data_IF_893118497477
#
_entry.id   IF_893118497477
#
_cell.length_a   1.000
_cell.length_b   1.000
_cell.length_c   1.000
_cell.angle_alpha   90.00
_cell.angle_beta   90.00
_cell.angle_gamma   90.00
#
_symmetry.space_group_name_H-M   'P 1'
#
loop_
_entity.id
_entity.type
_entity.pdbx_description
1 polymer ?
#
# COMPACT_ATOMS: atom_id res chain seq x y z
N UNK A 1 -16.17 19.78 -7.62
CA UNK A 1 -14.89 20.05 -8.13
C UNK A 1 -13.96 18.73 -7.57
N UNK A 2 -14.36 18.48 -6.33
CA UNK A 2 -13.06 17.81 -6.05
C UNK A 2 -12.88 16.09 -6.55
N UNK A 3 -14.20 15.86 -7.14
CA UNK A 3 -14.54 14.36 -7.31
C UNK A 3 -13.62 13.23 -8.15
N UNK A 4 -13.06 14.57 -9.12
CA UNK A 4 -11.96 13.55 -10.14
C UNK A 4 -10.43 13.32 -9.18
N UNK A 5 -10.28 14.45 -7.88
CA UNK A 5 -8.99 14.33 -7.72
C UNK A 5 -9.13 13.15 -6.40
N UNK A 6 -10.13 13.15 -5.63
CA UNK A 6 -9.78 11.66 -4.66
C UNK A 6 -10.52 10.61 -5.15
N UNK A 7 -11.05 10.22 -6.66
CA UNK A 7 -11.32 8.96 -6.96
C UNK A 7 -10.03 8.83 -7.44
N UNK A 8 -8.90 9.26 -8.08
CA UNK A 8 -7.95 9.08 -8.66
C UNK A 8 -6.78 8.84 -7.65
N UNK A 9 -6.56 9.34 -6.77
CA UNK A 9 -5.54 9.46 -5.17
C UNK A 9 -6.02 8.26 -4.42
N UNK A 10 -7.56 7.90 -3.85
CA UNK A 10 -7.78 7.00 -3.40
C UNK A 10 -7.93 5.82 -4.17
N UNK A 11 -8.11 5.49 -5.56
CA UNK A 11 -8.44 4.19 -6.33
C UNK A 11 -6.74 3.79 -6.23
N UNK A 12 -5.80 5.12 -7.03
CA UNK A 12 -4.55 4.07 -7.20
C UNK A 12 -3.85 3.64 -5.95
N UNK A 13 -3.87 4.68 -4.86
CA UNK A 13 -3.45 4.59 -3.51
C UNK A 13 -4.09 2.70 -2.91
N UNK A 14 -5.45 2.95 -3.60
CA UNK A 14 -5.93 1.57 -2.78
C UNK A 14 -5.39 0.51 -3.24
N UNK A 15 -5.55 0.42 -4.57
CA UNK A 15 -5.06 -0.45 -5.71
C UNK A 15 -3.56 -0.85 -5.08
N UNK A 16 -2.74 0.13 -4.82
CA UNK A 16 -1.40 -0.38 -4.64
C UNK A 16 -0.98 -0.85 -3.36
N UNK A 17 -2.30 -0.71 -2.03
CA UNK A 17 -2.16 -1.07 -1.17
C UNK A 17 -2.52 -2.80 -1.16
N UNK A 18 -3.72 -2.51 -2.14
CA UNK A 18 -4.16 -3.96 -2.58
C UNK A 18 -3.18 -5.08 -2.94
N UNK A 19 -2.38 -4.55 -3.87
CA UNK A 19 -1.83 -5.41 -4.20
C UNK A 19 -0.40 -5.96 -3.56
N UNK A 20 0.05 -4.49 -2.88
CA UNK A 20 1.39 -4.57 -1.91
C UNK A 20 1.46 -5.27 -0.82
N UNK A 21 0.23 -4.89 0.01
CA UNK A 21 -0.41 -5.62 1.25
C UNK A 21 -0.69 -7.33 1.42
N UNK A 22 -1.03 -7.36 -0.07
CA UNK A 22 -1.74 -8.88 -0.34
C UNK A 22 -0.60 -9.57 -0.59
N UNK A 23 0.04 -9.07 -1.67
CA UNK A 23 1.39 -9.61 -1.69
C UNK A 23 2.58 -10.00 -0.57
N UNK A 24 2.57 -9.44 0.12
CA UNK A 24 3.54 -9.32 1.08
C UNK A 24 2.39 -10.23 2.14
N UNK A 25 1.15 -9.84 2.52
CA UNK A 25 0.82 -10.94 3.61
C UNK A 25 0.66 -12.63 3.39
N UNK A 26 0.93 -12.71 1.67
CA UNK A 26 0.89 -13.66 1.10
C UNK A 26 2.27 -14.59 1.01
N UNK A 27 3.48 -14.22 1.34
CA UNK A 27 4.48 -14.61 1.15
C UNK A 27 4.74 -14.65 2.80
N UNK A 28 4.18 -14.11 3.48
CA UNK A 28 4.64 -14.00 4.85
C UNK A 28 3.82 -15.44 5.18
N UNK A 29 2.29 -15.49 4.79
CA UNK A 29 1.67 -16.61 5.06
C UNK A 29 1.96 -17.96 4.88
N UNK A 30 2.33 -17.75 3.31
CA UNK A 30 3.20 -18.68 2.95
C UNK A 30 4.18 -19.26 3.57
N UNK A 31 5.26 -18.71 4.12
CA UNK A 31 6.45 -19.10 5.04
C UNK A 31 6.39 -19.19 6.77
N UNK A 32 5.33 -19.40 6.88
CA UNK A 32 4.59 -19.64 8.40
C UNK A 32 5.75 -19.75 9.01
N UNK A 33 6.45 -19.64 10.16
CA UNK A 33 7.32 -19.97 11.17
C UNK A 33 8.51 -19.59 10.80
N UNK A 34 8.83 -19.14 9.20
CA UNK A 34 9.91 -18.08 9.39
C UNK A 34 10.39 -17.08 9.97
N UNK A 35 11.67 -16.22 9.57
CA UNK A 35 11.84 -14.76 9.88
C UNK A 35 10.77 -14.05 9.69
N UNK A 36 10.13 -14.00 8.07
CA UNK A 36 9.31 -13.29 7.58
C UNK A 36 8.05 -13.28 8.75
N UNK A 37 7.71 -14.19 10.06
CA UNK A 37 6.71 -13.70 10.35
C UNK A 37 6.95 -12.41 11.70
N UNK A 38 8.44 -11.64 11.34
CA UNK A 38 8.42 -10.47 12.38
C UNK A 38 8.23 -9.25 11.52
N UNK A 39 7.73 -9.35 10.35
CA UNK A 39 7.05 -8.31 9.27
C UNK A 39 5.22 -8.34 9.99
N UNK A 40 5.22 -9.41 10.54
CA UNK A 40 3.31 -9.05 11.15
C UNK A 40 3.53 -7.53 12.13
N UNK A 41 4.56 -8.08 13.13
CA UNK A 41 4.34 -6.91 14.40
C UNK A 41 4.79 -5.54 13.84
N UNK A 42 5.38 -5.61 12.54
CA UNK A 42 5.88 -4.01 12.32
C UNK A 42 4.62 -3.52 11.53
N UNK A 43 3.94 -4.42 10.39
CA UNK A 43 2.93 -4.06 9.63
C UNK A 43 1.63 -3.66 10.73
N UNK A 44 1.49 -4.19 11.68
CA UNK A 44 0.67 -3.57 12.83
C UNK A 44 0.53 -2.24 13.84
N UNK A 45 2.04 -2.04 13.77
CA UNK A 45 2.61 -0.78 14.13
C UNK A 45 2.04 0.25 13.25
N UNK A 46 2.16 0.60 11.69
CA UNK A 46 1.27 1.55 11.25
C UNK A 46 -0.10 1.17 11.04
N UNK A 47 -0.82 0.58 11.44
CA UNK A 47 -2.49 0.42 11.51
C UNK A 47 -2.63 0.85 13.15
N UNK A 48 -1.67 1.16 13.92
CA UNK A 48 -2.11 1.05 15.33
C UNK A 48 -2.45 2.93 15.11
N UNK A 49 -1.47 3.76 14.47
CA UNK A 49 -1.09 5.11 14.25
C UNK A 49 -2.07 5.73 13.94
N UNK A 50 -3.04 6.74 14.50
CA UNK A 50 -4.49 7.54 13.30
C UNK A 50 -3.62 7.73 11.64
N UNK A 51 -4.52 7.65 11.00
CA UNK A 51 -4.01 8.06 9.82
C UNK A 51 -3.84 9.49 9.70
N UNK A 52 -4.31 10.48 10.31
CA UNK A 52 -4.12 11.60 10.43
C UNK A 52 -2.75 12.19 10.79
N UNK A 53 -2.37 11.26 12.06
CA UNK A 53 -1.07 11.68 12.46
C UNK A 53 0.04 10.96 11.72
N UNK A 54 -0.57 10.16 10.79
CA UNK A 54 0.53 9.70 9.79
C UNK A 54 0.64 11.09 8.74
N UNK A 55 0.03 11.32 8.11
CA UNK A 55 -0.29 12.13 7.53
C UNK A 55 0.65 13.77 7.88
N UNK A 56 0.08 13.99 8.80
CA UNK A 56 0.63 15.02 9.75
C UNK A 56 2.40 15.19 9.82
N UNK A 57 2.86 14.01 9.91
CA UNK A 57 4.54 13.78 10.06
C UNK A 57 5.49 13.42 8.81
N UNK A 58 3.94 12.71 7.69
CA UNK A 58 4.40 12.93 6.66
C UNK A 58 4.96 14.44 6.18
N UNK A 59 3.76 14.74 5.91
CA UNK A 59 3.80 16.64 5.86
C UNK A 59 4.98 17.01 6.14
N UNK A 60 5.30 17.30 7.74
CA UNK A 60 6.32 17.95 8.47
C UNK A 60 7.83 17.37 7.91
N UNK A 61 7.85 16.62 7.86
CA UNK A 61 9.10 15.67 7.15
C UNK A 61 9.96 15.93 6.01
N UNK A 62 8.73 15.27 4.86
CA UNK A 62 8.61 15.45 3.84
C UNK A 62 8.18 16.71 2.81
N UNK A 63 7.79 17.07 3.42
CA UNK A 63 7.46 18.19 3.01
C UNK A 63 8.12 20.01 3.78
N UNK A 64 7.77 19.97 5.25
CA UNK A 64 8.26 21.19 5.61
C UNK A 64 9.93 21.15 5.70
N UNK A 65 10.36 19.51 6.38
CA UNK A 65 11.87 19.81 6.66
C UNK A 65 12.39 19.69 5.48
N UNK A 66 11.73 18.78 4.29
CA UNK A 66 12.90 18.44 3.48
C UNK A 66 12.37 19.26 1.96
N UNK A 67 11.85 19.73 1.74
CA UNK A 67 11.12 20.37 0.54
C UNK A 67 10.73 19.21 -0.60
N UNK A 68 10.79 18.16 -0.22
CA UNK A 68 10.66 17.13 -1.56
C UNK A 68 9.51 17.04 -2.05
N UNK A 69 8.10 17.61 -1.46
CA UNK A 69 6.86 17.43 -2.28
C UNK A 69 5.96 18.45 -1.83
N UNK A 70 4.88 18.74 -2.37
CA UNK A 70 3.87 19.88 -1.81
C UNK A 70 3.39 19.47 -1.03
N UNK A 71 3.04 20.01 -0.05
CA UNK A 71 2.47 20.04 1.50
C UNK A 71 1.07 19.65 1.23
N UNK A 72 -0.02 20.43 0.44
CA UNK A 72 -1.06 20.61 0.26
C UNK A 72 -1.66 20.93 -1.53
N UNK A 73 -2.64 20.76 -1.71
CA UNK A 73 -3.53 21.05 -3.20
C UNK A 73 -3.26 20.13 -3.85
N UNK A 74 -3.77 19.67 -5.21
CA UNK A 74 -4.32 19.08 -6.33
C UNK A 74 -3.11 18.97 -7.20
N UNK A 75 -2.59 20.40 -7.17
CA UNK A 75 -1.69 20.69 -8.50
C UNK A 75 -1.33 22.23 -8.06
N UNK A 76 -0.31 22.82 -8.27
CA UNK A 76 0.34 24.36 -8.32
C UNK A 76 -0.90 25.48 -8.51
N UNK A 77 -0.46 26.38 -7.34
CA UNK A 77 -1.68 27.49 -7.10
C UNK A 77 -1.38 28.25 -8.19
N UNK A 78 -2.86 28.57 -9.38
CA UNK A 78 -2.81 29.51 -10.61
C UNK A 78 -2.68 28.10 -11.74
N UNK A 79 -2.26 27.37 -11.76
CA UNK A 79 -2.40 26.06 -12.85
C UNK A 79 -3.90 26.11 -13.20
N UNK A 80 -3.83 25.83 -14.45
CA UNK A 80 -5.43 25.49 -15.31
C UNK A 80 -5.51 24.28 -15.63
N UNK A 81 -5.69 22.45 -15.45
CA UNK A 81 -6.08 21.75 -15.85
C UNK A 81 -6.25 22.06 -17.73
N UNK A 82 -5.00 21.08 -17.83
CA UNK A 82 -4.53 20.97 -19.19
C UNK A 82 -3.51 19.80 -19.70
N UNK A 83 -3.78 18.84 -21.14
CA UNK A 83 -3.18 18.19 -21.23
C UNK A 83 -2.17 18.35 -21.82
N UNK A 84 -0.82 18.63 -20.92
CA UNK A 84 0.12 18.82 -20.87
C UNK A 84 0.93 18.11 -20.07
N UNK A 85 2.72 17.27 -20.20
CA UNK A 85 2.47 16.69 -19.75
C UNK A 85 3.73 17.36 -18.18
N UNK A 86 3.94 18.72 -18.10
CA UNK A 86 4.28 19.66 -17.23
C UNK A 86 3.02 19.04 -15.95
N UNK A 87 1.90 19.67 -16.92
CA UNK A 87 0.39 19.49 -15.91
C UNK A 87 0.43 18.09 -14.96
N UNK A 88 0.80 16.90 -15.92
CA UNK A 88 0.87 15.59 -15.61
C UNK A 88 1.94 15.42 -14.47
N UNK A 89 2.63 16.09 -14.36
CA UNK A 89 3.95 15.86 -13.45
C UNK A 89 3.36 16.74 -12.21
N UNK A 90 3.02 17.69 -12.56
CA UNK A 90 2.57 18.58 -10.78
C UNK A 90 1.49 17.83 -10.36
N UNK A 91 0.86 17.13 -10.99
CA UNK A 91 -0.67 16.51 -10.27
C UNK A 91 0.05 15.14 -9.59
N UNK A 92 1.26 14.53 -10.17
CA UNK A 92 1.66 13.58 -9.53
C UNK A 92 2.71 13.85 -8.39
N UNK A 93 3.07 14.87 -8.45
CA UNK A 93 4.16 15.88 -7.49
C UNK A 93 3.10 15.87 -6.15
N UNK A 94 2.39 16.65 -6.53
CA UNK A 94 1.49 17.02 -5.26
C UNK A 94 0.51 15.78 -5.03
N UNK A 95 0.31 14.52 -5.66
CA UNK A 95 -0.35 13.33 -5.35
C UNK A 95 0.35 12.29 -4.30
N UNK A 96 1.91 11.94 -4.77
CA UNK A 96 2.43 11.15 -4.10
C UNK A 96 2.54 11.27 -3.07
N UNK A 97 2.55 11.90 -1.90
CA UNK A 97 2.79 12.19 -0.76
C UNK A 97 1.71 11.74 0.13
N UNK A 98 0.59 12.47 -0.37
CA UNK A 98 -0.88 11.46 -0.02
C UNK A 98 -1.13 9.97 -0.14
N UNK A 99 -0.80 9.60 -1.65
CA UNK A 99 -0.45 8.56 -2.11
C UNK A 99 0.16 7.54 -1.27
N UNK A 100 1.41 8.49 -0.92
CA UNK A 100 2.16 7.53 0.13
C UNK A 100 1.60 6.85 1.21
N UNK A 101 0.97 8.04 1.90
CA UNK A 101 0.11 7.76 3.40
C UNK A 101 -0.58 6.88 3.57
N UNK A 102 -1.63 7.04 2.36
CA UNK A 102 -2.48 6.15 2.43
C UNK A 102 -2.15 4.85 2.07
N UNK A 103 -1.13 4.42 1.13
CA UNK A 103 -0.44 3.21 1.64
C UNK A 103 -0.02 3.10 2.64
N UNK A 104 0.86 3.24 3.17
CA UNK A 104 1.51 3.02 4.70
C UNK A 104 0.37 2.72 5.37
N UNK A 105 -0.58 3.64 5.65
CA UNK A 105 -1.43 3.70 6.53
C UNK A 105 -2.49 2.35 6.54
N UNK A 106 -3.00 1.62 5.21
CA UNK A 106 -3.78 1.06 4.88
C UNK A 106 -3.41 -0.39 4.77
N UNK A 107 -1.53 -0.43 4.43
CA UNK A 107 -0.68 -2.01 4.42
C UNK A 107 -0.81 -2.93 5.51
N UNK A 108 -1.10 -2.52 6.41
CA UNK A 108 -1.23 -3.66 7.97
C UNK A 108 -2.46 -4.04 7.72
N UNK A 109 -3.60 -3.77 7.76
CA UNK A 109 -5.01 -4.47 6.93
C UNK A 109 -4.87 -5.62 5.96
N UNK A 110 -4.67 -5.00 5.18
CA UNK A 110 -4.06 -5.73 3.61
C UNK A 110 -3.20 -7.07 4.12
N UNK A 111 -2.02 -6.77 4.54
CA UNK A 111 -1.07 -7.88 5.13
C UNK A 111 -1.67 -8.56 6.19
N UNK A 112 -2.06 -8.45 7.00
CA UNK A 112 -2.83 -9.01 8.07
C UNK A 112 -3.52 -9.82 7.43
N UNK A 113 -4.76 -9.29 6.84
CA UNK A 113 -6.10 -9.97 6.05
C UNK A 113 -5.31 -11.58 4.80
N UNK A 114 -4.15 -10.99 4.57
CA UNK A 114 -3.91 -11.98 3.27
C UNK A 114 -3.29 -13.28 3.73
N UNK A 115 -2.40 -12.58 5.06
CA UNK A 115 -1.26 -13.61 5.94
C UNK A 115 -2.76 -14.88 6.33
N UNK A 116 -3.49 -14.57 6.87
CA UNK A 116 -4.24 -14.82 7.54
C UNK A 116 -5.18 -16.05 6.77
N UNK A 117 -5.90 -15.85 5.50
CA UNK A 117 -5.96 -16.52 4.38
C UNK A 117 -5.73 -17.73 3.73
N UNK A 118 -4.07 -16.80 4.02
CA UNK A 118 -2.99 -17.94 3.52
C UNK A 118 -2.85 -19.19 4.37
N UNK A 119 -2.64 -18.47 5.30
CA UNK A 119 -3.06 -19.48 6.69
C UNK A 119 -3.92 -20.81 6.41
N UNK A 120 -4.78 -19.93 6.37
CA UNK A 120 -6.07 -21.37 6.25
C UNK A 120 -5.80 -22.30 4.68
N UNK A 121 -5.90 -21.36 3.54
CA UNK A 121 -5.68 -21.80 2.09
C UNK A 121 -4.48 -23.06 2.33
N UNK A 122 -3.43 -23.11 2.77
CA UNK A 122 -2.72 -24.12 3.30
C UNK A 122 -2.79 -25.22 3.98
N UNK A 123 -4.07 -25.09 4.62
CA UNK A 123 -3.88 -26.54 5.26
C UNK A 123 -5.41 -27.12 4.41
N UNK A 124 -5.66 -26.46 3.42
CA UNK A 124 -6.72 -27.58 2.54
C UNK A 124 -6.12 -28.11 1.52
N UNK A 125 -7.00 -29.36 1.08
CA UNK A 125 -6.86 -30.62 0.70
C UNK A 125 -6.21 -30.28 -0.72
N UNK A 126 -6.43 -29.24 -1.55
CA UNK A 126 -6.21 -29.33 -2.81
C UNK A 126 -4.65 -28.70 -2.76
N UNK A 127 -4.15 -28.26 -1.66
CA UNK A 127 -2.58 -27.59 -1.50
C UNK A 127 -1.71 -28.83 -1.54
N UNK A 128 -2.70 -29.86 -0.28
CA UNK A 128 -1.65 -31.23 -0.38
C UNK A 128 -1.30 -31.83 -1.40
N UNK A 129 -2.82 -32.28 -2.45
CA UNK A 129 -2.23 -32.79 -3.39
C UNK A 129 -1.74 -32.29 -4.30
N UNK A 130 -1.33 -30.59 -4.74
CA UNK A 130 -1.04 -29.63 -5.56
C UNK A 130 0.58 -30.04 -5.06
N UNK A 131 1.00 -30.07 -3.39
CA UNK A 131 2.05 -30.64 -3.05
C UNK A 131 2.50 -31.84 -3.14
N UNK A 132 1.52 -32.82 -3.44
CA UNK A 132 2.18 -34.52 -3.77
C UNK A 132 2.13 -34.35 -5.02
N UNK A 133 1.73 -33.92 -5.81
CA UNK A 133 1.87 -33.79 -7.54
C UNK A 133 3.48 -33.46 -8.04
N UNK A 134 4.18 -32.99 -6.70
CA UNK A 134 5.35 -32.25 -6.90
C UNK A 134 5.66 -30.84 -7.54
N UNK A 135 4.26 -29.89 -7.47
CA UNK A 135 3.63 -28.98 -7.93
C UNK A 135 5.31 -27.93 -7.43
N UNK A 136 6.44 -27.40 -7.63
CA UNK A 136 7.16 -26.20 -7.65
C UNK A 136 6.14 -25.33 -6.83
N UNK A 137 6.55 -24.71 -5.54
CA UNK A 137 6.16 -23.71 -4.62
C UNK A 137 5.60 -22.50 -4.96
N UNK A 138 6.45 -21.87 -6.35
CA UNK A 138 5.60 -20.71 -7.21
C UNK A 138 4.74 -20.77 -7.71
N UNK A 139 4.15 -22.18 -8.00
CA UNK A 139 3.22 -22.67 -9.04
C UNK A 139 1.74 -23.16 -7.98
N UNK A 140 2.42 -22.75 -6.79
CA UNK A 140 1.35 -23.65 -5.72
C UNK A 140 1.11 -22.29 -4.76
N UNK A 141 1.58 -21.22 -4.91
CA UNK A 141 1.48 -19.54 -4.19
C UNK A 141 0.97 -19.00 -5.74
#
# INVERSE_FOLDING_TARGET
AALPWTLGLVGIATILSFFLGSGLGAIIGWRRGSKADAIGPISTLFSTVPYFWMGLIAIAVFSSMLGWFPASHAYSKGASPEWSWEFVWDVVQHGTLPALTIVVASLGGWVLGMRNMMITVLDEDYVTVAQAKGLPPRKVL
#
